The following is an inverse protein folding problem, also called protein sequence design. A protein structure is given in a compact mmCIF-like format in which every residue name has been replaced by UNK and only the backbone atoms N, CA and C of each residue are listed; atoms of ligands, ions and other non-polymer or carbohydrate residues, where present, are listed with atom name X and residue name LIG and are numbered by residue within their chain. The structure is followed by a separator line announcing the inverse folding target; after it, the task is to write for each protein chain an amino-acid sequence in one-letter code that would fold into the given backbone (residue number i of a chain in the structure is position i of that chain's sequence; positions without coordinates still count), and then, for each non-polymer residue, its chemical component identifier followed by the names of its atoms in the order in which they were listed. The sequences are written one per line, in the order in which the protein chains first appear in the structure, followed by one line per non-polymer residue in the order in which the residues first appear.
data_IF_548835853437
#
_entry.id   IF_548835853437
#
_cell.length_a   1.000
_cell.length_b   1.000
_cell.length_c   1.000
_cell.angle_alpha   90.00
_cell.angle_beta   90.00
_cell.angle_gamma   90.00
#
_symmetry.space_group_name_H-M   'P 1'
#
loop_
_entity.id
_entity.type
_entity.pdbx_description
1 polymer ?
#
# COMPACT_ATOMS: atom_id res chain seq x y z
N UNK A 1 13.05 14.11 -10.59
CA UNK A 1 13.62 13.59 -9.33
C UNK A 1 13.51 14.62 -8.21
N UNK A 2 12.57 14.39 -7.30
CA UNK A 2 12.37 15.30 -6.19
C UNK A 2 11.15 14.94 -5.36
N UNK A 3 10.37 13.99 -5.87
CA UNK A 3 9.15 13.54 -5.19
C UNK A 3 9.43 12.38 -4.24
N UNK A 4 8.71 12.34 -3.13
CA UNK A 4 8.87 11.26 -2.16
C UNK A 4 7.80 10.19 -2.38
N UNK A 5 8.23 9.00 -2.82
CA UNK A 5 7.29 7.91 -3.09
C UNK A 5 7.46 6.77 -2.10
N UNK A 6 6.38 6.43 -1.40
CA UNK A 6 6.38 5.31 -0.46
C UNK A 6 5.82 4.06 -1.14
N UNK A 7 5.98 2.90 -0.52
CA UNK A 7 5.46 1.66 -1.10
C UNK A 7 4.89 0.71 -0.05
N UNK A 8 3.66 0.30 -0.29
CA UNK A 8 2.93 -0.58 0.61
C UNK A 8 2.49 -1.86 -0.13
N UNK A 9 3.13 -3.00 0.20
CA UNK A 9 2.84 -4.27 -0.47
C UNK A 9 1.88 -5.15 0.33
N UNK A 10 0.61 -5.09 -0.01
CA UNK A 10 -0.41 -5.85 0.71
C UNK A 10 -0.64 -7.22 0.06
N UNK A 11 -0.72 -8.26 0.89
CA UNK A 11 -0.92 -9.62 0.39
C UNK A 11 -1.79 -10.46 1.35
N UNK A 12 -2.88 -11.04 0.82
CA UNK A 12 -3.82 -11.87 1.60
C UNK A 12 -3.22 -13.21 1.99
N UNK A 13 -3.29 -13.53 3.28
CA UNK A 13 -2.76 -14.79 3.79
C UNK A 13 -3.41 -15.99 3.11
N UNK A 14 -4.70 -15.86 2.79
CA UNK A 14 -5.44 -16.94 2.15
C UNK A 14 -5.13 -17.02 0.66
N UNK A 15 -5.31 -18.20 0.05
CA UNK A 15 -5.06 -18.40 -1.38
C UNK A 15 -6.11 -17.70 -2.24
N UNK A 16 -7.09 -17.09 -1.58
CA UNK A 16 -8.14 -16.35 -2.26
C UNK A 16 -7.73 -14.89 -2.41
N UNK A 17 -6.47 -14.69 -2.80
CA UNK A 17 -5.91 -13.36 -2.96
C UNK A 17 -6.64 -12.57 -4.05
N UNK A 18 -7.81 -12.05 -3.72
CA UNK A 18 -8.58 -11.24 -4.67
C UNK A 18 -7.88 -9.91 -4.90
N UNK A 19 -7.08 -9.85 -5.96
CA UNK A 19 -6.32 -8.64 -6.27
C UNK A 19 -7.26 -7.47 -6.58
N UNK A 20 -8.30 -7.73 -7.37
CA UNK A 20 -9.24 -6.67 -7.76
C UNK A 20 -10.08 -6.24 -6.57
N UNK A 21 -10.42 -7.19 -5.71
CA UNK A 21 -11.16 -6.86 -4.51
C UNK A 21 -10.29 -6.06 -3.56
N UNK A 22 -9.01 -6.42 -3.53
CA UNK A 22 -8.02 -5.72 -2.73
C UNK A 22 -7.83 -4.31 -3.26
N UNK A 23 -8.06 -4.14 -4.56
CA UNK A 23 -7.92 -2.85 -5.22
C UNK A 23 -8.81 -1.81 -4.54
N UNK A 24 -10.06 -2.18 -4.29
CA UNK A 24 -11.00 -1.29 -3.63
C UNK A 24 -10.56 -0.99 -2.21
N UNK A 25 -10.11 -2.03 -1.51
CA UNK A 25 -9.64 -1.88 -0.14
C UNK A 25 -8.38 -1.02 -0.09
N UNK A 26 -7.59 -1.12 -1.15
CA UNK A 26 -6.34 -0.37 -1.25
C UNK A 26 -6.62 1.13 -1.24
N UNK A 27 -7.65 1.54 -1.97
CA UNK A 27 -8.01 2.94 -2.05
C UNK A 27 -8.43 3.48 -0.68
N UNK A 28 -9.15 2.65 0.07
CA UNK A 28 -9.62 3.06 1.39
C UNK A 28 -8.51 3.00 2.43
N UNK A 29 -7.47 2.22 2.14
CA UNK A 29 -6.36 2.06 3.07
C UNK A 29 -5.27 3.11 2.80
N UNK A 30 -5.38 3.81 1.67
CA UNK A 30 -4.40 4.83 1.31
C UNK A 30 -4.35 5.95 2.37
N UNK A 31 -3.13 6.41 2.73
CA UNK A 31 -2.95 7.49 3.69
C UNK A 31 -3.78 8.72 3.33
N UNK A 32 -4.75 9.04 4.19
CA UNK A 32 -5.63 10.18 3.98
C UNK A 32 -4.86 11.51 3.89
N UNK A 33 -3.53 11.44 3.96
CA UNK A 33 -2.73 12.65 3.91
C UNK A 33 -2.50 13.15 2.49
N UNK A 34 -2.18 12.22 1.59
CA UNK A 34 -1.92 12.59 0.20
C UNK A 34 -2.71 11.69 -0.76
N UNK A 35 -2.06 11.22 -1.82
CA UNK A 35 -2.70 10.36 -2.80
C UNK A 35 -1.81 9.19 -3.17
N UNK A 36 -2.38 8.23 -3.90
CA UNK A 36 -1.65 7.04 -4.30
C UNK A 36 -0.70 7.35 -5.45
N UNK A 37 -0.03 6.32 -5.95
CA UNK A 37 0.93 6.47 -7.05
C UNK A 37 0.65 5.45 -8.15
N UNK A 38 1.09 4.22 -7.89
CA UNK A 38 0.94 3.14 -8.85
C UNK A 38 1.18 1.79 -8.14
N UNK A 39 0.26 0.86 -8.34
CA UNK A 39 0.34 -0.44 -7.67
C UNK A 39 1.06 -1.48 -8.52
N UNK A 40 1.57 -2.52 -7.85
CA UNK A 40 2.31 -3.59 -8.51
C UNK A 40 1.69 -4.96 -8.24
N UNK A 41 1.48 -5.74 -9.29
CA UNK A 41 0.94 -7.08 -9.14
C UNK A 41 2.07 -8.10 -9.00
N UNK A 42 2.73 -8.08 -7.85
CA UNK A 42 3.85 -8.97 -7.61
C UNK A 42 3.46 -10.13 -6.70
N UNK A 43 4.07 -11.32 -6.91
CA UNK A 43 3.76 -12.52 -6.14
C UNK A 43 4.61 -12.65 -4.89
N UNK A 44 4.09 -13.42 -3.94
CA UNK A 44 4.77 -13.62 -2.66
C UNK A 44 4.93 -15.10 -2.34
N UNK A 45 3.89 -15.70 -1.77
CA UNK A 45 3.92 -17.11 -1.41
C UNK A 45 3.97 -18.00 -2.66
N UNK A 46 3.41 -19.20 -2.54
CA UNK A 46 3.41 -20.14 -3.66
C UNK A 46 2.44 -19.69 -4.74
N UNK A 47 1.39 -18.97 -4.34
CA UNK A 47 0.41 -18.49 -5.29
C UNK A 47 -0.28 -17.22 -4.83
N UNK A 48 0.17 -16.64 -3.71
CA UNK A 48 -0.42 -15.42 -3.19
C UNK A 48 0.31 -14.19 -3.69
N UNK A 49 -0.33 -13.47 -4.61
CA UNK A 49 0.27 -12.27 -5.21
C UNK A 49 -0.16 -11.01 -4.47
N UNK A 50 0.83 -10.22 -4.08
CA UNK A 50 0.58 -8.96 -3.36
C UNK A 50 0.54 -7.79 -4.32
N UNK A 51 0.05 -6.66 -3.83
CA UNK A 51 -0.02 -5.43 -4.60
C UNK A 51 0.79 -4.33 -3.93
N UNK A 52 1.81 -3.85 -4.62
CA UNK A 52 2.66 -2.80 -4.09
C UNK A 52 2.11 -1.44 -4.44
N UNK A 53 1.31 -0.90 -3.55
CA UNK A 53 0.67 0.39 -3.74
C UNK A 53 1.56 1.53 -3.28
N UNK A 54 2.19 2.20 -4.24
CA UNK A 54 3.06 3.32 -3.95
C UNK A 54 2.24 4.60 -3.84
N UNK A 55 2.85 5.65 -3.28
CA UNK A 55 2.16 6.92 -3.10
C UNK A 55 3.07 8.10 -3.42
N UNK A 56 2.54 9.08 -4.16
CA UNK A 56 3.31 10.26 -4.51
C UNK A 56 3.02 11.41 -3.55
N UNK A 57 4.03 11.85 -2.82
CA UNK A 57 3.88 12.95 -1.88
C UNK A 57 4.96 14.01 -2.08
N UNK A 58 4.63 15.26 -1.81
CA UNK A 58 5.58 16.34 -1.97
C UNK A 58 5.10 17.62 -1.34
N UNK A 59 4.07 18.24 -1.93
CA UNK A 59 3.52 19.47 -1.40
C UNK A 59 2.56 19.18 -0.25
N UNK A 60 2.31 17.89 -0.01
CA UNK A 60 1.42 17.47 1.06
C UNK A 60 2.00 17.79 2.44
N UNK A 61 1.67 16.96 3.42
CA UNK A 61 2.17 17.15 4.78
C UNK A 61 2.36 15.80 5.47
N UNK A 62 2.51 15.85 6.80
CA UNK A 62 2.66 14.63 7.55
C UNK A 62 1.33 13.96 7.83
N UNK A 63 0.31 14.40 7.10
CA UNK A 63 -1.02 13.84 7.27
C UNK A 63 -1.12 12.41 6.76
N UNK A 64 -0.04 11.92 6.17
CA UNK A 64 -0.02 10.56 5.65
C UNK A 64 0.08 9.56 6.79
N UNK A 65 0.21 10.08 8.00
CA UNK A 65 0.27 9.25 9.20
C UNK A 65 -0.95 8.34 9.27
N UNK A 66 -2.01 8.76 8.60
CA UNK A 66 -3.25 8.02 8.58
C UNK A 66 -3.04 6.59 8.07
N UNK A 67 -2.01 6.41 7.27
CA UNK A 67 -1.69 5.10 6.73
C UNK A 67 -1.37 4.12 7.85
N UNK A 68 -0.41 4.48 8.69
CA UNK A 68 -0.05 3.65 9.82
C UNK A 68 -1.24 3.44 10.75
N UNK A 69 -2.08 4.47 10.84
CA UNK A 69 -3.30 4.40 11.66
C UNK A 69 -4.21 3.29 11.16
N UNK A 70 -4.50 3.33 9.85
CA UNK A 70 -5.34 2.33 9.23
C UNK A 70 -4.69 0.96 9.30
N UNK A 71 -3.38 0.95 9.51
CA UNK A 71 -2.61 -0.29 9.60
C UNK A 71 -2.90 -1.00 10.91
N UNK A 72 -3.24 -0.21 11.93
CA UNK A 72 -3.56 -0.75 13.25
C UNK A 72 -4.82 -1.62 13.20
N UNK A 73 -5.55 -1.52 12.09
CA UNK A 73 -6.76 -2.30 11.92
C UNK A 73 -7.04 -2.59 10.45
N UNK A 74 -5.97 -2.61 9.67
CA UNK A 74 -6.05 -2.85 8.23
C UNK A 74 -6.34 -4.34 7.95
N UNK A 75 -6.12 -4.76 6.70
CA UNK A 75 -6.35 -6.14 6.30
C UNK A 75 -5.65 -7.11 7.25
N UNK A 76 -6.40 -7.59 8.25
CA UNK A 76 -5.84 -8.52 9.21
C UNK A 76 -5.39 -9.81 8.57
N UNK A 77 -6.02 -10.16 7.45
CA UNK A 77 -5.67 -11.37 6.71
C UNK A 77 -4.57 -11.07 5.70
N UNK A 78 -4.66 -9.89 5.10
CA UNK A 78 -3.67 -9.46 4.13
C UNK A 78 -2.64 -8.57 4.79
N UNK A 79 -1.56 -9.18 5.29
CA UNK A 79 -0.50 -8.39 5.91
C UNK A 79 0.34 -7.75 4.85
N UNK A 80 0.67 -6.49 5.08
CA UNK A 80 1.41 -5.74 4.11
C UNK A 80 2.88 -5.61 4.47
N UNK A 81 3.71 -5.55 3.45
CA UNK A 81 5.13 -5.30 3.63
C UNK A 81 5.30 -3.79 3.67
N UNK A 82 4.83 -3.21 4.76
CA UNK A 82 4.79 -1.77 4.93
C UNK A 82 6.16 -1.24 5.35
N UNK A 83 7.17 -1.63 4.60
CA UNK A 83 8.54 -1.19 4.86
C UNK A 83 9.22 -0.69 3.59
N UNK A 84 8.49 -0.66 2.48
CA UNK A 84 9.09 -0.24 1.22
C UNK A 84 9.05 1.27 1.06
N UNK A 85 10.09 1.83 0.48
CA UNK A 85 10.19 3.26 0.28
C UNK A 85 10.95 3.60 -1.00
N UNK A 86 10.73 4.81 -1.50
CA UNK A 86 11.40 5.27 -2.71
C UNK A 86 11.60 6.79 -2.66
N UNK A 87 12.68 7.21 -2.03
CA UNK A 87 12.99 8.63 -1.90
C UNK A 87 13.58 9.18 -3.18
N UNK A 88 12.71 9.65 -4.08
CA UNK A 88 13.16 10.24 -5.34
C UNK A 88 13.59 11.68 -5.14
N UNK A 89 14.83 11.87 -4.69
CA UNK A 89 15.36 13.21 -4.44
C UNK A 89 16.08 13.73 -5.68
#
# INVERSE_FOLDING_TARGET
MGDVVATIKVMPESPDVDLEALKKEIQERIPEGTELHKIDEEPIAFGLVALNVMVVVGDAEGGTEAAEESLSGIEGVSNIEVTDVRRLM
#
